data_IF_652019893934
#
_entry.id   IF_652019893934
#
_cell.length_a   1.000
_cell.length_b   1.000
_cell.length_c   1.000
_cell.angle_alpha   90.00
_cell.angle_beta   90.00
_cell.angle_gamma   90.00
#
_symmetry.space_group_name_H-M   'P 1'
#
loop_
_entity.id
_entity.type
_entity.pdbx_description
1 polymer ?
#
# COMPACT_ATOMS: atom_id res chain seq x y z
N UNK A 1 -19.07 -14.76 -18.47
CA UNK A 1 -17.63 -14.33 -17.69
C UNK A 1 -17.95 -14.40 -16.05
N UNK A 2 -17.00 -15.15 -15.43
CA UNK A 2 -17.38 -15.97 -14.39
C UNK A 2 -17.51 -14.94 -13.20
N UNK A 3 -18.54 -15.04 -12.58
CA UNK A 3 -18.72 -14.52 -11.24
C UNK A 3 -18.25 -15.51 -10.01
N UNK A 4 -16.89 -15.59 -10.25
CA UNK A 4 -16.23 -16.00 -8.88
C UNK A 4 -16.38 -14.98 -7.91
N UNK A 5 -17.11 -15.00 -7.22
CA UNK A 5 -17.09 -13.81 -6.06
C UNK A 5 -15.72 -14.35 -5.53
N UNK A 6 -14.75 -13.17 -6.11
CA UNK A 6 -13.69 -14.02 -5.13
C UNK A 6 -13.81 -13.14 -3.77
N UNK A 7 -12.81 -14.54 -3.10
CA UNK A 7 -13.24 -13.62 -1.31
C UNK A 7 -12.00 -12.65 -1.81
N UNK A 8 -11.93 -11.55 -1.21
CA UNK A 8 -11.16 -10.36 -1.44
C UNK A 8 -10.87 -10.50 -0.09
N UNK A 9 -9.23 -11.00 0.34
CA UNK A 9 -8.82 -11.32 1.18
C UNK A 9 -8.47 -9.92 2.05
N UNK A 10 -8.50 -9.35 3.38
CA UNK A 10 -8.41 -8.34 4.40
C UNK A 10 -7.15 -7.46 3.59
N UNK A 11 -6.01 -7.93 3.55
CA UNK A 11 -4.63 -7.19 2.77
C UNK A 11 -5.58 -6.68 0.63
N UNK A 12 -6.50 -7.27 0.22
CA UNK A 12 -6.94 -6.80 -0.60
C UNK A 12 -8.07 -5.76 -0.47
N UNK A 13 -8.51 -5.70 0.35
CA UNK A 13 -9.26 -4.44 0.91
C UNK A 13 -8.50 -3.13 1.49
N UNK A 14 -7.94 -3.29 2.46
CA UNK A 14 -6.50 -2.60 2.58
C UNK A 14 -6.00 -1.97 1.61
N UNK A 15 -5.53 -2.35 0.54
CA UNK A 15 -4.72 -1.96 -0.65
C UNK A 15 -5.20 -1.19 -1.48
N UNK A 16 -6.71 -1.46 -1.51
CA UNK A 16 -8.27 -1.10 -2.81
C UNK A 16 -7.86 0.53 -1.79
N UNK A 17 -8.08 0.35 -0.22
CA UNK A 17 -8.86 1.35 0.20
C UNK A 17 -7.40 2.38 0.04
N UNK A 18 -6.27 2.11 0.40
CA UNK A 18 -5.15 3.09 0.37
C UNK A 18 -5.06 3.76 -0.81
N UNK A 19 -5.07 3.14 -2.14
CA UNK A 19 -4.54 3.85 -3.41
C UNK A 19 -6.17 4.84 -3.97
N UNK A 20 -7.47 4.47 -3.03
CA UNK A 20 -8.46 4.86 -3.32
C UNK A 20 -8.52 6.25 -2.38
N UNK A 21 -7.88 6.30 -1.13
CA UNK A 21 -7.65 7.24 -0.25
C UNK A 21 -6.59 8.22 -0.95
N UNK A 22 -5.08 7.97 -1.69
CA UNK A 22 -4.49 8.52 -2.12
C UNK A 22 -4.95 9.18 -3.12
N UNK A 23 -5.87 8.56 -3.90
CA UNK A 23 -6.65 9.01 -5.27
C UNK A 23 -7.13 10.47 -5.20
N UNK A 24 -8.00 10.18 -3.71
CA UNK A 24 -9.21 11.02 -2.87
C UNK A 24 -8.54 12.42 -2.54
N UNK A 25 -7.59 12.29 -2.22
CA UNK A 25 -6.55 13.04 -1.53
C UNK A 25 -5.83 14.30 -2.86
N UNK A 26 -5.87 13.48 -4.05
CA UNK A 26 -5.20 14.05 -4.70
C UNK A 26 -6.30 14.59 -5.43
N UNK A 27 -7.28 13.76 -5.83
CA UNK A 27 -8.77 14.39 -6.64
C UNK A 27 -8.72 16.38 -5.31
N UNK A 28 -8.90 16.07 -4.50
CA UNK A 28 -8.92 17.50 -3.01
C UNK A 28 -8.21 18.65 -3.85
N UNK A 29 -6.92 17.98 -4.27
CA UNK A 29 -5.85 19.00 -4.60
C UNK A 29 -5.67 19.45 -6.00
N UNK A 30 -6.65 18.48 -6.69
CA UNK A 30 -6.47 18.84 -8.53
C UNK A 30 -7.44 18.15 -8.87
N UNK A 31 -8.66 18.47 -8.84
CA UNK A 31 -10.01 18.40 -9.45
C UNK A 31 -9.78 17.69 -10.25
N UNK A 32 -10.44 16.73 -11.03
CA UNK A 32 -10.52 15.92 -12.45
C UNK A 32 -9.36 15.05 -12.31
N UNK A 33 -8.43 14.76 -11.80
CA UNK A 33 -7.32 13.72 -11.57
C UNK A 33 -7.69 12.33 -11.62
N UNK A 34 -8.99 11.78 -10.55
CA UNK A 34 -9.54 10.43 -10.61
C UNK A 34 -9.79 10.07 -12.20
N UNK A 35 -10.59 11.29 -12.66
CA UNK A 35 -11.51 10.97 -14.31
C UNK A 35 -10.29 10.95 -15.20
N UNK A 36 -9.60 11.47 -14.88
CA UNK A 36 -8.27 11.54 -15.90
C UNK A 36 -7.33 10.07 -15.69
N UNK A 37 -7.22 9.58 -14.46
CA UNK A 37 -5.97 9.10 -14.09
C UNK A 37 -6.70 7.41 -13.93
N UNK A 38 -8.07 7.41 -14.10
CA UNK A 38 -8.68 5.79 -14.06
C UNK A 38 -7.73 5.00 -14.45
N UNK A 39 -7.64 5.32 -15.64
CA UNK A 39 -7.22 3.76 -16.15
C UNK A 39 -6.05 3.11 -14.95
N UNK A 40 -5.00 4.05 -14.90
CA UNK A 40 -3.70 4.03 -14.09
C UNK A 40 -4.48 3.61 -12.71
N UNK A 41 -5.02 4.02 -12.19
CA UNK A 41 -5.84 3.80 -10.82
C UNK A 41 -6.21 2.78 -10.60
N UNK A 42 -7.12 1.80 -11.69
CA UNK A 42 -7.33 0.56 -11.58
C UNK A 42 -6.12 -0.52 -12.35
N UNK A 43 -5.26 0.11 -12.61
CA UNK A 43 -3.98 -0.81 -12.83
C UNK A 43 -2.65 -1.09 -11.92
N UNK A 44 -2.99 -0.24 -10.60
CA UNK A 44 -2.24 -0.22 -9.57
C UNK A 44 -2.82 -1.19 -8.56
N UNK A 45 -4.80 -0.91 -8.59
CA UNK A 45 -4.98 -1.89 -7.60
C UNK A 45 -4.66 -3.28 -8.65
N UNK A 46 -4.67 -3.43 -9.35
CA UNK A 46 -4.56 -5.03 -10.06
C UNK A 46 -3.45 -5.47 -10.05
N UNK A 47 -2.07 -4.61 -10.13
CA UNK A 47 -0.85 -4.42 -9.45
C UNK A 47 -0.64 -4.97 -7.35
N UNK A 48 -1.18 -4.09 -6.75
CA UNK A 48 -1.15 -4.68 -5.90
C UNK A 48 -2.16 -5.78 -5.07
N UNK A 49 -3.07 -6.38 -6.36
CA UNK A 49 -3.86 -7.73 -5.94
C UNK A 49 -3.07 -8.47 -6.35
N UNK A 50 -2.44 -8.32 -6.99
CA UNK A 50 -1.35 -9.66 -7.97
C UNK A 50 -0.07 -9.87 -6.51
N UNK A 51 0.37 -8.41 -6.22
CA UNK A 51 1.42 -8.94 -4.96
C UNK A 51 0.76 -9.33 -3.70
N UNK A 52 -0.34 -9.28 -3.74
CA UNK A 52 -1.05 -9.75 -1.98
C UNK A 52 -1.46 -11.57 -2.15
N UNK A 53 -1.14 -11.69 -3.83
CA UNK A 53 -1.30 -12.68 -3.87
C UNK A 53 0.07 -13.76 -4.26
N UNK A 54 1.04 -12.94 -4.19
CA UNK A 54 2.46 -13.64 -3.72
C UNK A 54 2.72 -13.48 -2.67
N UNK A 55 2.84 -14.71 -2.11
CA UNK A 55 3.58 -15.29 -0.20
C UNK A 55 4.77 -14.55 -0.10
N UNK A 56 5.59 -14.61 -1.26
CA UNK A 56 6.97 -14.07 -1.06
C UNK A 56 7.01 -12.14 -1.36
N UNK A 57 6.22 -11.88 -2.13
CA UNK A 57 5.65 -10.16 -1.98
C UNK A 57 5.09 -9.86 -0.92
N UNK A 58 4.02 -10.25 -0.19
CA UNK A 58 3.80 -10.08 1.14
C UNK A 58 4.82 -10.16 2.15
N UNK A 59 5.74 -11.22 2.31
CA UNK A 59 6.56 -11.32 3.00
C UNK A 59 7.37 -10.63 2.98
N UNK A 60 8.13 -9.76 1.65
CA UNK A 60 8.90 -8.91 1.30
C UNK A 60 8.73 -7.61 1.77
N UNK A 61 7.09 -7.43 1.30
CA UNK A 61 6.46 -6.00 1.77
C UNK A 61 6.73 -5.50 2.94
N UNK A 62 6.19 -6.52 4.41
CA UNK A 62 6.37 -7.08 5.70
C UNK A 62 7.76 -6.59 5.98
N UNK A 63 8.46 -6.80 5.73
CA UNK A 63 9.98 -6.75 6.20
C UNK A 63 10.66 -5.23 6.13
N UNK A 64 10.32 -4.71 4.86
CA UNK A 64 10.66 -3.37 4.34
C UNK A 64 10.03 -2.86 5.61
N UNK A 65 8.70 -2.83 5.96
CA UNK A 65 7.94 -1.74 6.77
C UNK A 65 8.69 -1.78 8.24
N UNK A 66 8.65 -3.61 8.06
CA UNK A 66 9.64 -3.45 9.79
C UNK A 66 11.00 -2.79 9.69
N UNK A 67 11.93 -3.13 8.29
CA UNK A 67 13.11 -2.60 8.15
C UNK A 67 12.71 -1.02 8.28
N UNK A 68 11.99 -0.04 7.73
CA UNK A 68 11.35 1.12 8.01
C UNK A 68 11.01 1.56 9.54
N UNK A 69 10.19 1.09 9.92
CA UNK A 69 10.02 1.23 11.09
C UNK A 69 11.27 1.20 12.57
N UNK A 70 11.94 0.03 12.38
CA UNK A 70 13.15 0.20 13.23
C UNK A 70 14.26 0.99 13.22
N UNK A 71 13.97 1.62 11.48
CA UNK A 71 14.82 2.51 11.62
C UNK A 71 14.29 3.98 12.06
N UNK A 72 13.54 4.43 11.65
CA UNK A 72 12.47 5.69 12.33
C UNK A 72 12.59 5.19 13.99
N UNK A 73 12.32 3.88 14.80
CA UNK A 73 11.76 4.28 15.85
C UNK A 73 12.85 4.02 16.87
N UNK A 74 13.93 3.11 16.18
CA UNK A 74 15.31 2.04 17.06
C UNK A 74 16.03 3.38 17.40
N UNK A 75 16.47 4.44 17.03
CA UNK A 75 17.30 5.34 16.95
C UNK A 75 16.86 6.11 19.17
N UNK A 76 15.07 6.64 19.11
CA UNK A 76 14.30 6.80 20.07
C UNK A 76 13.91 5.66 21.53
N UNK A 77 14.59 4.23 20.85
CA UNK A 77 14.16 3.43 22.07
C UNK A 77 15.44 2.77 22.34
N UNK A 78 16.86 3.29 21.73
CA UNK A 78 18.23 3.02 21.93
C UNK A 78 18.52 3.67 23.72
N UNK A 79 18.80 2.75 24.24
CA UNK A 79 19.39 2.82 25.90
C UNK A 79 20.26 3.92 25.83
N UNK A 80 20.79 3.62 24.79
CA UNK A 80 22.06 4.65 25.12
C UNK A 80 22.33 5.51 23.47
N UNK A 81 22.44 7.03 23.77
CA UNK A 81 21.99 7.73 22.49
C UNK A 81 23.41 7.48 21.43
N UNK A 82 22.91 7.69 20.16
CA UNK A 82 24.04 7.80 19.50
C UNK A 82 24.40 9.04 18.99
N UNK A 83 25.45 9.13 20.28
CA UNK A 83 26.60 10.16 20.51
C UNK A 83 27.59 10.14 18.68
N UNK A 84 26.84 11.11 18.06
CA UNK A 84 28.13 11.81 16.92
C UNK A 84 28.90 12.85 17.36
#
# INVERSE_FOLDING_TARGET
>A
MGTEEYEKKLLDRVSDAIIDGIANIIEKVRPGYKKKNKAKIDERKLMFYALNRSPAGVVGLFLVILFIFFGIFGPYVARYPYNY
#
